data_IF_963255622523
#
_entry.id   IF_963255622523
#
_cell.length_a   1.000
_cell.length_b   1.000
_cell.length_c   1.000
_cell.angle_alpha   90.00
_cell.angle_beta   90.00
_cell.angle_gamma   90.00
#
_symmetry.space_group_name_H-M   'P 1'
#
loop_
_entity.id
_entity.type
_entity.pdbx_description
1 polymer ?
#
# COMPACT_ATOMS: atom_id res chain seq x y z
N UNK A 1 -26.25 -19.51 9.27
CA UNK A 1 -24.86 -19.53 9.05
C UNK A 1 -24.25 -18.22 9.94
N UNK A 2 -23.45 -18.50 10.36
CA UNK A 2 -22.64 -17.95 11.49
C UNK A 2 -22.24 -16.43 10.50
N UNK A 3 -22.79 -14.98 10.82
CA UNK A 3 -22.23 -13.93 10.00
C UNK A 3 -20.41 -13.93 10.43
N UNK A 4 -19.49 -14.15 9.33
CA UNK A 4 -18.41 -13.74 9.53
C UNK A 4 -17.95 -12.57 10.05
N UNK A 5 -17.47 -12.19 11.59
CA UNK A 5 -17.21 -10.79 11.85
C UNK A 5 -15.81 -10.71 11.42
N UNK A 6 -16.24 -8.95 10.96
CA UNK A 6 -14.87 -8.50 9.77
C UNK A 6 -13.94 -7.84 10.75
N UNK A 7 -12.81 -8.62 11.51
CA UNK A 7 -11.64 -7.93 12.03
C UNK A 7 -10.95 -7.77 11.69
N UNK A 8 -10.15 -6.47 12.23
CA UNK A 8 -9.03 -6.05 11.60
C UNK A 8 -8.55 -5.33 12.49
N UNK A 9 -6.85 -6.27 12.49
CA UNK A 9 -6.06 -5.70 13.53
C UNK A 9 -5.09 -4.82 12.98
N UNK A 10 -4.61 -3.28 13.29
CA UNK A 10 -4.17 -2.80 12.98
C UNK A 10 -2.29 -2.45 13.66
N UNK A 11 -1.14 -2.66 13.67
CA UNK A 11 -0.45 -2.53 14.45
C UNK A 11 0.73 -1.29 14.03
N UNK A 12 0.37 -0.43 15.19
CA UNK A 12 0.68 0.97 14.84
C UNK A 12 -0.04 1.40 14.87
N UNK A 13 -0.32 2.53 16.34
CA UNK A 13 -0.95 3.45 16.18
C UNK A 13 -1.05 4.80 16.15
N UNK A 14 0.12 5.07 15.37
CA UNK A 14 -0.08 6.74 14.62
C UNK A 14 -0.95 6.84 14.06
N UNK A 15 0.24 8.23 13.28
CA UNK A 15 -0.87 8.90 12.48
C UNK A 15 -1.80 8.18 11.00
N UNK A 16 -0.93 7.84 10.82
CA UNK A 16 -0.83 6.73 9.46
C UNK A 16 -2.25 5.51 10.14
N UNK A 17 -1.91 4.99 10.94
CA UNK A 17 -2.62 3.50 11.53
C UNK A 17 -3.75 3.90 12.18
N UNK A 18 -3.98 5.41 12.95
CA UNK A 18 -5.09 5.80 12.88
C UNK A 18 -6.19 6.15 11.81
N UNK A 19 -5.54 6.79 10.97
CA UNK A 19 -6.21 7.47 9.59
C UNK A 19 -6.80 6.03 8.79
N UNK A 20 -6.45 4.88 8.83
CA UNK A 20 -6.57 3.42 8.39
C UNK A 20 -7.82 2.86 9.07
N UNK A 21 -7.99 2.94 10.19
CA UNK A 21 -9.03 2.78 11.33
C UNK A 21 -10.09 4.19 11.11
N UNK A 22 -9.76 4.85 10.90
CA UNK A 22 -11.08 5.78 10.46
C UNK A 22 -11.49 5.41 8.75
N UNK A 23 -10.75 5.64 7.58
CA UNK A 23 -10.94 5.13 6.79
C UNK A 23 -12.08 3.85 6.75
N UNK A 24 -11.50 2.77 7.69
CA UNK A 24 -11.82 1.83 7.56
C UNK A 24 -13.74 1.93 7.80
N UNK A 25 -14.01 2.52 9.16
CA UNK A 25 -15.36 2.54 9.96
C UNK A 25 -16.08 3.73 9.08
N UNK A 26 -15.58 4.65 8.09
CA UNK A 26 -16.54 5.62 7.42
C UNK A 26 -17.23 5.14 6.31
N UNK A 27 -16.49 3.97 5.87
CA UNK A 27 -16.75 2.92 4.61
C UNK A 27 -17.60 1.91 5.20
N UNK A 28 -17.53 1.50 6.73
CA UNK A 28 -18.62 0.45 7.04
C UNK A 28 -17.81 -1.01 6.47
N UNK A 29 -16.58 -1.23 6.61
CA UNK A 29 -15.68 -2.03 6.20
C UNK A 29 -15.27 -2.93 7.44
N UNK A 30 -15.11 -2.88 8.52
CA UNK A 30 -15.27 -3.52 9.25
C UNK A 30 -15.65 -3.68 10.53
N UNK A 31 -16.13 -4.70 11.22
CA UNK A 31 -17.35 -4.87 12.25
C UNK A 31 -16.37 -4.88 13.46
N UNK A 32 -15.28 -4.93 13.74
CA UNK A 32 -14.09 -5.29 14.69
C UNK A 32 -12.93 -4.34 14.12
N UNK A 33 -11.95 -3.67 14.96
CA UNK A 33 -10.63 -3.10 15.02
C UNK A 33 -10.19 -3.21 16.22
N UNK A 34 -8.75 -3.68 16.27
CA UNK A 34 -8.11 -4.01 17.04
C UNK A 34 -6.70 -2.93 17.04
N UNK A 35 -6.69 -1.97 17.82
CA UNK A 35 -5.07 -1.38 17.77
C UNK A 35 -4.20 -1.96 18.69
N UNK A 36 -3.16 -2.46 18.11
CA UNK A 36 -1.60 -3.00 18.88
C UNK A 36 -0.75 -1.90 18.65
N UNK A 37 0.05 -1.46 19.69
CA UNK A 37 0.80 -0.43 19.98
C UNK A 37 1.83 -0.65 21.00
N UNK A 38 3.06 -0.37 21.02
CA UNK A 38 4.37 -0.61 21.99
C UNK A 38 4.15 0.70 23.14
N UNK A 39 3.33 1.28 22.98
CA UNK A 39 2.95 2.80 23.53
C UNK A 39 1.29 2.42 23.61
N UNK A 40 0.81 1.56 24.85
CA UNK A 40 -0.71 0.81 24.73
C UNK A 40 -1.24 2.10 24.89
N UNK A 41 -1.08 3.15 25.95
CA UNK A 41 -1.80 4.08 26.22
C UNK A 41 -2.22 5.13 24.70
N UNK A 42 -1.49 5.02 23.94
CA UNK A 42 -1.60 5.31 22.72
C UNK A 42 -2.59 4.78 21.54
N UNK A 43 -2.58 3.12 22.02
CA UNK A 43 -3.64 2.42 21.64
C UNK A 43 -4.99 2.92 21.87
N UNK A 44 -5.13 2.85 22.90
CA UNK A 44 -6.47 3.29 23.93
C UNK A 44 -6.97 4.33 23.66
N UNK A 45 -5.91 5.69 23.44
CA UNK A 45 -6.79 7.41 23.30
C UNK A 45 -6.95 7.00 21.63
N UNK A 46 -6.27 6.31 20.71
CA UNK A 46 -6.81 6.22 19.62
C UNK A 46 -7.96 5.40 19.37
N UNK A 47 -8.21 4.34 20.54
CA UNK A 47 -9.34 3.51 20.42
C UNK A 47 -10.63 3.97 21.09
N UNK A 48 -10.49 5.30 21.21
CA UNK A 48 -11.67 6.20 22.92
C UNK A 48 -11.85 7.43 21.08
N UNK A 49 -11.28 7.92 20.68
CA UNK A 49 -11.45 8.77 19.71
C UNK A 49 -11.80 8.49 18.54
N UNK A 50 -11.75 6.98 18.64
CA UNK A 50 -12.06 6.11 16.67
C UNK A 50 -13.55 5.45 17.44
N UNK A 51 -14.01 5.46 18.36
CA UNK A 51 -15.28 5.01 19.34
C UNK A 51 -16.28 6.13 19.23
N UNK A 52 -15.71 7.17 19.74
CA UNK A 52 -16.23 8.36 19.53
C UNK A 52 -17.38 8.86 18.30
N UNK A 53 -15.90 8.55 17.38
CA UNK A 53 -16.64 8.81 16.18
C UNK A 53 -17.83 8.08 15.47
N UNK A 54 -17.71 6.80 15.82
CA UNK A 54 -19.03 5.84 15.46
C UNK A 54 -20.57 6.43 15.70
N UNK A 55 -20.44 7.25 16.38
CA UNK A 55 -22.07 7.60 17.23
C UNK A 55 -22.47 8.83 15.87
N UNK A 56 -21.51 8.87 15.34
CA UNK A 56 -21.99 10.23 13.98
C UNK A 56 -22.00 9.43 12.54
N UNK A 57 -21.42 8.34 12.77
CA UNK A 57 -21.73 7.46 11.35
C UNK A 57 -22.38 6.11 11.19
N UNK A 58 -22.71 5.51 10.05
CA UNK A 58 -24.20 4.71 9.89
C UNK A 58 -23.09 3.13 10.21
N UNK A 59 -22.49 3.28 10.98
CA UNK A 59 -21.64 1.84 11.67
C UNK A 59 -21.80 1.61 13.02
N UNK A 60 -21.65 0.31 13.02
CA UNK A 60 -21.66 -0.36 14.78
C UNK A 60 -20.34 -0.81 14.83
N UNK A 61 -19.29 -0.74 14.22
CA UNK A 61 -17.89 -0.78 14.27
C UNK A 61 -17.44 -0.76 15.89
N UNK A 62 -16.91 -1.72 16.09
CA UNK A 62 -15.98 -2.11 17.88
C UNK A 62 -15.06 -2.07 17.57
N UNK A 63 -14.52 -0.70 18.51
CA UNK A 63 -12.94 -0.31 18.08
C UNK A 63 -12.61 -0.76 19.87
N UNK A 64 -11.02 -1.16 20.10
CA UNK A 64 -10.69 -1.67 21.24
C UNK A 64 -8.83 -1.72 21.01
N UNK A 65 -7.91 -1.09 22.13
CA UNK A 65 -6.75 -1.49 22.10
C UNK A 65 -6.55 -3.08 22.64
N UNK A 66 -5.29 -3.91 22.25
CA UNK A 66 -5.17 -5.03 22.54
C UNK A 66 -4.12 -5.41 22.23
N UNK A 67 -3.33 -6.85 22.49
CA UNK A 67 -2.35 -7.47 21.79
C UNK A 67 -2.10 -8.31 21.27
N UNK A 68 -0.96 -8.81 20.75
CA UNK A 68 -1.17 -10.13 19.92
C UNK A 68 -1.73 -10.80 19.84
N UNK A 69 -2.59 -11.32 21.04
CA UNK A 69 -3.45 -12.70 21.39
C UNK A 69 -4.85 -12.33 20.94
N UNK A 70 -5.19 -10.54 20.64
CA UNK A 70 -6.14 -10.69 19.96
C UNK A 70 -6.69 -10.90 18.30
N UNK A 71 -5.40 -10.90 17.90
CA UNK A 71 -5.32 -10.78 16.54
C UNK A 71 -5.67 -12.38 15.70
N UNK A 72 -5.77 -13.58 16.69
CA UNK A 72 -5.94 -14.92 16.72
C UNK A 72 -7.19 -15.35 15.51
N UNK A 73 -8.39 -14.61 16.00
CA UNK A 73 -9.41 -14.64 14.74
C UNK A 73 -9.59 -13.26 13.98
N UNK A 74 -8.72 -12.63 13.70
CA UNK A 74 -8.67 -11.56 12.65
C UNK A 74 -8.46 -11.92 11.32
N UNK A 75 -8.87 -11.61 10.34
CA UNK A 75 -9.07 -11.95 8.63
C UNK A 75 -7.82 -11.14 8.57
N UNK A 76 -7.36 -9.68 8.83
CA UNK A 76 -6.33 -9.06 7.92
C UNK A 76 -5.54 -8.20 8.83
N UNK A 77 -4.43 -8.31 9.27
CA UNK A 77 -3.70 -7.81 9.64
C UNK A 77 -3.00 -6.12 9.17
N UNK A 78 -3.01 -5.03 9.66
CA UNK A 78 -2.25 -3.94 8.43
C UNK A 78 -1.11 -3.75 9.71
N UNK A 79 0.15 -3.49 8.99
CA UNK A 79 1.21 -3.23 9.71
C UNK A 79 1.88 -2.03 9.40
N UNK A 80 1.37 -0.93 10.04
CA UNK A 80 1.75 0.84 10.59
C UNK A 80 2.51 0.84 11.33
N UNK A 81 3.67 0.09 11.73
CA UNK A 81 4.75 0.18 12.62
C UNK A 81 6.07 0.49 11.93
N UNK A 82 6.90 1.87 12.58
CA UNK A 82 7.75 2.02 12.03
C UNK A 82 8.08 3.61 12.33
N UNK A 83 9.21 4.87 12.16
CA UNK A 83 9.28 6.08 12.64
C UNK A 83 9.11 6.75 11.12
N UNK A 84 8.01 7.93 11.74
CA UNK A 84 8.71 8.88 10.04
C UNK A 84 9.91 9.70 9.74
N UNK A 85 10.41 9.57 9.09
CA UNK A 85 11.21 10.00 8.48
C UNK A 85 11.17 11.43 8.89
N UNK A 86 12.35 11.94 9.39
CA UNK A 86 12.55 13.70 10.61
C UNK A 86 13.08 14.40 9.76
N UNK A 87 13.38 15.35 9.53
CA UNK A 87 14.28 16.53 8.58
C UNK A 87 14.59 16.34 7.04
N UNK A 88 15.66 15.82 6.61
CA UNK A 88 16.05 15.70 5.35
C UNK A 88 16.49 14.18 5.36
N UNK A 89 15.65 13.38 6.37
CA UNK A 89 15.54 11.77 6.08
C UNK A 89 14.86 11.66 4.97
N UNK A 90 15.58 10.09 4.07
CA UNK A 90 14.59 9.66 3.09
C UNK A 90 13.99 8.24 3.69
N UNK A 91 12.79 7.26 3.08
CA UNK A 91 12.54 6.41 3.48
C UNK A 91 13.37 5.45 3.94
N UNK A 92 14.37 5.21 3.31
CA UNK A 92 16.21 4.57 3.25
C UNK A 92 16.58 4.42 5.29
N UNK A 93 16.57 6.09 5.11
CA UNK A 93 17.16 6.16 6.46
C UNK A 93 16.62 5.43 7.72
N UNK A 94 15.53 5.22 7.76
CA UNK A 94 14.79 4.54 8.80
C UNK A 94 14.61 3.29 8.45
N UNK A 95 14.80 2.46 8.02
CA UNK A 95 15.49 1.06 7.76
C UNK A 95 15.55 0.46 8.46
N UNK A 96 16.73 0.80 9.46
CA UNK A 96 17.37 0.19 10.54
C UNK A 96 16.57 -0.12 11.88
N UNK A 97 15.82 1.01 11.99
CA UNK A 97 15.12 1.06 13.08
C UNK A 97 13.28 0.40 12.68
N UNK A 98 13.47 0.57 11.46
CA UNK A 98 12.09 0.16 11.26
C UNK A 98 12.43 -1.74 11.33
N UNK A 99 13.38 -2.26 10.77
CA UNK A 99 13.55 -3.66 10.73
C UNK A 99 14.01 -4.01 12.53
N UNK A 100 14.39 -3.41 13.69
CA UNK A 100 14.33 -3.70 14.81
C UNK A 100 13.34 -3.85 15.78
N UNK A 101 12.49 -3.12 15.13
CA UNK A 101 10.59 -2.83 15.82
C UNK A 101 10.31 -4.08 14.82
N UNK A 102 10.26 -4.70 13.55
CA UNK A 102 9.69 -5.82 12.87
C UNK A 102 10.36 -7.13 13.38
N UNK A 103 11.34 -7.27 13.95
CA UNK A 103 11.64 -8.42 15.08
C UNK A 103 11.06 -8.89 15.55
N UNK A 104 10.48 -7.40 16.83
CA UNK A 104 9.38 -7.62 18.21
C UNK A 104 8.50 -8.14 17.62
N UNK A 105 8.03 -7.56 16.28
CA UNK A 105 6.59 -7.84 15.70
C UNK A 105 6.11 -8.86 15.16
N UNK A 106 7.22 -9.68 14.17
CA UNK A 106 7.10 -10.85 13.39
C UNK A 106 7.33 -11.90 14.57
N UNK A 107 8.05 -11.64 15.61
CA UNK A 107 8.08 -13.17 16.46
C UNK A 107 6.44 -12.85 17.43
N UNK A 108 6.06 -11.62 17.48
CA UNK A 108 4.39 -11.53 18.00
C UNK A 108 3.67 -12.26 17.28
N UNK A 109 3.85 -11.85 15.76
CA UNK A 109 2.46 -12.51 14.86
C UNK A 109 2.54 -14.17 14.76
N UNK A 110 3.96 -14.86 14.94
CA UNK A 110 4.21 -15.86 14.78
C UNK A 110 3.16 -16.74 16.39
N UNK A 111 3.71 -15.96 17.40
CA UNK A 111 3.06 -16.57 18.60
C UNK A 111 1.48 -16.52 19.04
N UNK A 112 1.29 -15.34 18.22
CA UNK A 112 -0.14 -14.96 18.31
C UNK A 112 -1.57 -15.91 17.98
N UNK A 113 -1.05 -16.58 16.65
CA UNK A 113 -1.76 -17.46 16.39
C UNK A 113 -2.65 -17.03 14.91
N UNK A 114 -2.50 -15.80 14.78
CA UNK A 114 -2.79 -15.14 13.62
C UNK A 114 -2.68 -16.15 12.51
N UNK A 115 -3.64 -16.73 11.34
CA UNK A 115 -3.53 -16.98 10.32
C UNK A 115 -4.34 -16.23 9.06
N UNK A 116 -4.55 -15.35 9.50
CA UNK A 116 -4.87 -14.34 8.02
C UNK A 116 -4.01 -13.41 6.96
N UNK A 117 -4.43 -12.23 6.58
CA UNK A 117 -3.30 -11.42 5.10
C UNK A 117 -2.91 -10.51 6.05
N UNK A 118 -1.75 -10.34 5.83
CA UNK A 118 -1.17 -9.11 6.27
C UNK A 118 -0.96 -8.01 5.10
N UNK A 119 -1.70 -6.95 5.67
CA UNK A 119 -1.22 -5.94 4.51
C UNK A 119 -0.32 -4.73 5.02
N UNK A 120 0.84 -4.96 4.21
CA UNK A 120 1.74 -3.65 5.02
C UNK A 120 1.73 -1.91 4.02
N UNK A 121 2.00 -1.78 5.30
CA UNK A 121 2.10 -0.20 4.56
C UNK A 121 2.93 0.93 5.55
N UNK A 122 4.45 0.00 6.35
CA UNK A 122 4.98 0.24 6.80
C UNK A 122 6.13 0.89 5.93
N UNK A 123 7.02 1.84 6.01
CA UNK A 123 8.62 1.76 5.41
C UNK A 123 9.63 1.68 5.12
N UNK A 124 10.99 1.44 4.67
CA UNK A 124 10.46 1.29 3.23
C UNK A 124 9.80 -0.12 2.60
N UNK A 125 8.28 0.18 2.01
CA UNK A 125 7.13 -0.70 1.79
C UNK A 125 7.40 -1.85 0.83
N UNK A 126 8.30 -1.93 0.39
CA UNK A 126 8.47 -3.01 -0.65
C UNK A 126 10.04 -3.76 -0.25
N UNK A 127 10.46 -3.46 0.51
CA UNK A 127 11.46 -3.95 1.51
C UNK A 127 11.00 -4.78 2.54
N UNK A 128 10.16 -3.52 3.41
CA UNK A 128 9.46 -4.71 4.51
C UNK A 128 8.76 -5.55 4.21
N UNK A 129 7.94 -5.42 3.29
CA UNK A 129 7.19 -6.68 2.77
C UNK A 129 7.67 -7.91 2.99
N UNK A 130 8.91 -7.81 2.34
CA UNK A 130 9.48 -8.68 1.27
C UNK A 130 10.22 -9.37 3.12
N UNK A 131 10.87 -8.51 3.92
CA UNK A 131 11.73 -9.14 5.07
C UNK A 131 10.10 -9.49 6.20
N UNK A 132 9.28 -9.08 6.22
CA UNK A 132 8.01 -10.08 6.91
C UNK A 132 7.64 -11.10 6.59
N UNK A 133 7.57 -11.36 5.04
CA UNK A 133 7.05 -12.82 4.22
C UNK A 133 8.47 -13.90 4.63
N UNK A 134 9.72 -13.23 4.19
CA UNK A 134 10.70 -14.13 4.53
C UNK A 134 11.00 -14.85 6.37
N UNK A 135 10.56 -13.66 6.98
CA UNK A 135 10.83 -13.91 8.43
C UNK A 135 9.27 -15.11 8.79
N UNK A 136 8.67 -14.67 8.49
CA UNK A 136 7.32 -15.36 8.69
C UNK A 136 7.75 -16.66 8.20
N UNK A 137 7.80 -16.97 7.21
CA UNK A 137 7.88 -17.82 5.92
C UNK A 137 6.38 -18.46 5.59
N UNK A 138 5.64 -17.52 5.32
CA UNK A 138 4.04 -17.21 4.94
C UNK A 138 3.90 -17.72 3.72
N UNK A 139 2.68 -17.97 2.99
CA UNK A 139 2.41 -17.94 1.23
C UNK A 139 2.39 -16.46 1.21
N UNK A 140 3.20 -16.78 -0.20
CA UNK A 140 3.03 -15.02 -0.27
C UNK A 140 2.14 -13.96 -1.12
N UNK A 141 0.90 -15.25 -1.41
CA UNK A 141 -0.13 -14.04 -1.85
C UNK A 141 -0.79 -14.17 -0.07
N UNK A 142 -0.63 -14.04 0.92
CA UNK A 142 -1.10 -13.54 2.12
C UNK A 142 -0.51 -12.24 2.75
N UNK A 143 0.54 -12.05 1.82
CA UNK A 143 1.75 -11.17 2.26
C UNK A 143 2.09 -10.20 1.18
N UNK A 144 1.68 -8.82 1.19
CA UNK A 144 2.02 -8.33 0.60
C UNK A 144 1.84 -6.47 0.93
N UNK A 145 1.93 -5.02 0.20
CA UNK A 145 1.47 -3.78 0.32
C UNK A 145 0.99 -3.26 -0.23
N UNK A 146 0.37 -2.05 0.29
CA UNK A 146 -0.39 -0.75 -0.66
C UNK A 146 0.42 -0.46 -1.69
N UNK A 147 2.01 -0.18 -1.15
CA UNK A 147 2.82 0.35 -1.67
C UNK A 147 2.61 1.51 -3.11
N UNK A 148 2.76 1.25 -3.97
CA UNK A 148 1.98 2.60 -4.98
C UNK A 148 0.65 2.31 -5.80
N UNK A 149 -0.13 1.47 -5.06
CA UNK A 149 -1.54 1.99 -5.26
C UNK A 149 -1.60 3.72 -4.84
N UNK A 150 -1.23 4.31 -3.71
CA UNK A 150 -1.24 5.37 -3.49
C UNK A 150 -0.98 6.36 -4.97
N UNK A 151 0.84 6.01 -5.33
CA UNK A 151 1.09 6.65 -6.25
C UNK A 151 0.28 6.86 -7.51
N UNK A 152 -0.38 5.50 -7.64
CA UNK A 152 -1.01 5.08 -9.09
C UNK A 152 -2.21 6.06 -9.32
N UNK A 153 -3.00 6.36 -7.78
CA UNK A 153 -3.49 7.58 -7.57
C UNK A 153 -3.42 8.74 -8.05
N UNK A 154 -1.94 9.22 -6.74
CA UNK A 154 -1.40 10.53 -7.94
C UNK A 154 -1.19 10.95 -9.30
N UNK A 155 -0.63 9.74 -9.74
CA UNK A 155 -0.47 9.86 -11.23
C UNK A 155 -1.96 10.34 -12.10
N UNK A 156 -2.71 9.33 -11.84
CA UNK A 156 -3.86 9.66 -12.41
C UNK A 156 -4.42 11.22 -12.00
N UNK A 157 -4.25 11.34 -10.23
CA UNK A 157 -4.91 13.13 -10.48
C UNK A 157 -3.86 14.03 -11.26
N UNK A 158 -2.63 13.53 -11.55
CA UNK A 158 -2.18 14.69 -11.86
C UNK A 158 -2.11 15.15 -13.87
N UNK A 159 -2.43 13.52 -14.42
CA UNK A 159 -2.86 13.15 -16.08
C UNK A 159 -4.45 13.98 -15.74
N UNK A 160 -5.23 14.21 -14.63
CA UNK A 160 -6.36 14.30 -14.83
C UNK A 160 -6.71 15.84 -14.82
N UNK A 161 -6.23 16.55 -14.38
CA UNK A 161 -5.80 17.45 -13.86
C UNK A 161 -5.19 18.47 -15.04
N UNK A 162 -4.41 17.65 -15.81
CA UNK A 162 -3.90 18.12 -17.15
C UNK A 162 -4.51 18.56 -18.28
N UNK A 163 -5.56 17.59 -18.77
CA UNK A 163 -6.29 17.07 -19.70
C UNK A 163 -7.58 17.14 -19.17
N UNK A 164 -8.00 18.11 -17.92
CA UNK A 164 -9.46 18.16 -17.72
C UNK A 164 -10.74 17.24 -17.66
N UNK A 165 -10.15 15.91 -17.38
CA UNK A 165 -10.93 14.62 -17.61
C UNK A 165 -11.06 14.08 -15.88
N UNK A 166 -12.14 13.51 -15.42
CA UNK A 166 -12.14 12.39 -14.21
C UNK A 166 -10.94 11.60 -13.94
N UNK A 167 -10.53 11.67 -12.74
CA UNK A 167 -9.02 11.04 -12.54
C UNK A 167 -9.75 9.31 -12.11
N UNK A 168 -11.36 9.37 -11.89
CA UNK A 168 -11.76 7.59 -12.07
C UNK A 168 -11.96 7.00 -13.65
N UNK A 169 -11.59 7.86 -14.95
CA UNK A 169 -11.66 7.48 -15.93
C UNK A 169 -10.72 6.84 -16.55
N UNK A 170 -9.40 7.02 -16.00
CA UNK A 170 -8.34 6.67 -16.40
C UNK A 170 -7.52 5.75 -15.64
N UNK A 171 -6.95 4.59 -16.21
CA UNK A 171 -6.66 3.95 -15.86
C UNK A 171 -4.60 4.31 -16.29
N UNK A 172 -3.94 4.07 -14.51
CA UNK A 172 -2.43 4.58 -14.96
C UNK A 172 -2.01 3.62 -13.88
N UNK A 173 -0.61 2.63 -14.20
CA UNK A 173 -0.13 2.34 -12.85
C UNK A 173 1.33 3.03 -12.52
N UNK A 174 2.09 3.47 -11.24
CA UNK A 174 3.23 3.32 -10.98
C UNK A 174 3.57 1.92 -10.46
N UNK A 175 5.21 1.37 -11.14
CA UNK A 175 5.09 0.09 -10.78
C UNK A 175 7.01 0.33 -10.45
N UNK A 176 7.10 -0.58 -9.99
CA UNK A 176 8.33 -0.95 -8.89
C UNK A 176 8.46 -0.40 -7.78
N UNK A 177 9.19 0.09 -7.29
CA UNK A 177 9.70 0.58 -5.77
C UNK A 177 8.72 1.45 -5.51
N UNK A 178 7.79 1.46 -4.53
CA UNK A 178 7.08 3.20 -3.95
C UNK A 178 8.59 3.67 -3.52
N UNK A 179 8.94 4.63 -4.26
CA UNK A 179 10.04 5.19 -3.71
C UNK A 179 10.83 6.59 -4.67
N UNK A 180 11.97 6.12 -4.97
CA UNK A 180 12.77 7.23 -6.09
C UNK A 180 12.55 6.64 -7.65
N UNK A 181 12.91 5.16 -7.23
CA UNK A 181 12.94 4.39 -8.59
C UNK A 181 12.05 3.71 -8.74
N UNK A 182 10.44 4.37 -8.10
CA UNK A 182 9.10 4.11 -9.00
C UNK A 182 9.40 4.93 -10.79
N UNK A 183 8.87 3.78 -11.60
CA UNK A 183 8.61 4.03 -12.85
C UNK A 183 6.90 4.07 -13.55
N UNK A 184 6.25 4.82 -14.46
CA UNK A 184 5.08 4.56 -15.07
C UNK A 184 5.06 3.48 -15.98
N UNK A 185 4.65 2.79 -16.33
CA UNK A 185 3.96 2.04 -17.76
C UNK A 185 3.10 3.23 -18.36
N UNK A 186 3.44 4.00 -19.29
CA UNK A 186 3.01 5.03 -20.62
C UNK A 186 2.06 4.35 -21.26
N UNK A 187 2.90 2.96 -21.74
CA UNK A 187 2.42 1.92 -23.01
C UNK A 187 0.81 1.61 -22.34
N UNK A 188 0.46 0.86 -21.28
CA UNK A 188 -0.52 0.49 -20.55
C UNK A 188 -1.40 1.60 -19.80
N UNK A 189 -1.23 2.97 -20.26
CA UNK A 189 -2.20 4.00 -19.57
C UNK A 189 -3.14 4.20 -20.63
N UNK A 190 -4.38 3.92 -19.89
CA UNK A 190 -5.82 4.02 -21.11
C UNK A 190 -6.29 5.07 -20.57
N UNK A 191 -7.11 5.78 -21.27
CA UNK A 191 -8.26 7.26 -20.72
C UNK A 191 -10.06 6.20 -21.40
N UNK A 192 -10.74 6.27 -20.75
CA UNK A 192 -11.94 5.46 -21.65
C UNK A 192 -11.39 4.30 -22.14
N UNK A 193 -10.66 3.52 -21.45
CA UNK A 193 -10.05 2.26 -22.50
C UNK A 193 -9.26 2.14 -24.17
N UNK A 194 -9.20 3.32 -24.42
CA UNK A 194 -8.25 3.76 -25.33
C UNK A 194 -7.29 4.19 -24.92
N UNK A 195 -5.83 3.64 -25.89
CA UNK A 195 -4.70 3.78 -25.24
C UNK A 195 -4.23 5.50 -25.11
N UNK A 196 -3.39 5.92 -24.46
CA UNK A 196 -2.96 7.23 -24.29
C UNK A 196 -2.25 7.15 -25.65
N UNK A 197 -1.56 6.42 -26.34
CA UNK A 197 -0.69 7.02 -27.47
C UNK A 197 -1.63 7.28 -28.81
N UNK A 198 -2.81 6.57 -28.88
CA UNK A 198 -4.00 6.70 -29.66
C UNK A 198 -4.38 8.17 -29.23
N UNK A 199 -4.59 8.67 -28.17
CA UNK A 199 -5.24 9.76 -27.96
C UNK A 199 -4.26 10.93 -28.33
N UNK A 200 -3.17 10.67 -28.14
CA UNK A 200 -1.79 11.86 -28.20
C UNK A 200 -1.74 11.74 -29.92
N UNK A 201 -2.17 10.97 -30.78
CA UNK A 201 -2.40 10.85 -32.14
C UNK A 201 -3.18 11.87 -33.04
N UNK A 202 -4.59 11.41 -32.06
CA UNK A 202 -5.58 11.85 -32.69
C UNK A 202 -6.08 13.72 -32.17
N UNK A 203 -5.43 13.69 -31.19
CA UNK A 203 -5.43 15.14 -30.22
C UNK A 203 -3.89 15.14 -29.81
N UNK A 204 -3.29 15.55 -30.69
CA UNK A 204 -2.04 16.19 -30.90
C UNK A 204 -1.46 17.70 -30.35
N UNK A 205 -2.99 18.57 -29.96
CA UNK A 205 -2.48 19.87 -29.96
C UNK A 205 -2.76 19.91 -27.85
N UNK A 206 -3.34 18.74 -27.82
CA UNK A 206 -3.93 18.39 -25.94
C UNK A 206 -3.14 17.80 -25.34
N UNK A 207 -3.47 16.14 -26.52
CA UNK A 207 -2.57 14.81 -25.57
C UNK A 207 -1.40 14.67 -25.53
N UNK A 208 -0.95 15.07 -27.11
CA UNK A 208 0.11 15.03 -27.19
C UNK A 208 1.31 16.17 -27.18
N UNK A 209 1.23 16.92 -26.41
CA UNK A 209 1.59 18.00 -25.98
C UNK A 209 1.88 17.52 -24.23
N UNK A 210 1.38 16.59 -23.81
CA UNK A 210 1.50 16.03 -22.63
C UNK A 210 3.03 15.42 -22.28
N UNK A 211 3.81 16.30 -21.07
CA UNK A 211 5.24 15.99 -20.68
C UNK A 211 4.86 14.95 -19.83
N UNK A 212 5.12 13.61 -20.37
CA UNK A 212 5.00 12.50 -19.36
C UNK A 212 5.79 12.07 -18.20
N UNK A 213 7.09 12.92 -18.38
CA UNK A 213 8.63 12.76 -17.12
C UNK A 213 7.69 13.99 -16.35
N UNK A 214 7.44 15.06 -16.88
CA UNK A 214 6.89 15.74 -15.54
C UNK A 214 5.32 15.81 -14.92
N UNK A 215 4.76 14.56 -15.62
CA UNK A 215 3.61 13.83 -14.88
C UNK A 215 4.26 12.85 -14.00
N UNK A 216 5.06 11.68 -14.05
CA UNK A 216 5.35 10.84 -13.55
C UNK A 216 5.76 11.25 -12.30
N UNK A 217 6.74 12.65 -12.27
CA UNK A 217 7.19 13.45 -11.46
C UNK A 217 6.22 14.17 -10.31
N UNK A 218 5.21 14.63 -10.95
CA UNK A 218 4.12 15.30 -10.27
C UNK A 218 3.75 13.85 -9.22
N UNK A 219 3.28 12.66 -9.82
CA UNK A 219 2.82 11.41 -9.29
C UNK A 219 3.74 11.43 -7.87
N UNK A 220 5.01 11.06 -8.33
CA UNK A 220 5.92 10.93 -7.17
C UNK A 220 6.29 11.59 -6.11
N UNK A 221 6.07 12.82 -6.48
CA UNK A 221 6.58 14.35 -5.48
C UNK A 221 5.70 14.85 -4.76
N UNK A 222 4.11 14.11 -4.55
CA UNK A 222 3.02 14.27 -4.58
C UNK A 222 3.01 14.02 -2.95
N UNK A 223 3.97 12.97 -2.71
CA UNK A 223 3.70 12.36 -1.40
C UNK A 223 5.03 13.28 -0.42
N UNK A 224 6.32 13.81 -1.18
CA UNK A 224 6.39 14.98 -0.66
C UNK A 224 6.27 16.23 -0.33
N UNK A 225 5.43 16.59 -1.09
CA UNK A 225 4.88 17.92 -0.86
C UNK A 225 4.03 17.78 0.37
N UNK A 226 3.18 16.59 0.59
CA UNK A 226 2.29 16.48 2.06
C UNK A 226 3.52 16.54 2.38
N UNK A 227 4.45 15.96 3.17
CA UNK A 227 5.60 15.72 4.12
C UNK A 227 5.56 17.02 4.54
N UNK A 228 6.07 17.53 3.51
CA UNK A 228 6.76 18.90 3.49
C UNK A 228 5.85 20.05 4.39
N UNK A 229 4.42 19.61 4.07
CA UNK A 229 3.51 20.67 4.28
C UNK A 229 2.73 20.35 5.64
N UNK A 230 2.85 19.18 6.05
CA UNK A 230 1.89 18.84 7.56
C UNK A 230 2.50 17.74 8.07
N UNK A 231 4.19 17.06 7.84
CA UNK A 231 5.07 16.19 8.21
C UNK A 231 4.20 15.09 8.45
N UNK A 232 2.89 14.24 7.93
CA UNK A 232 2.41 13.12 7.62
C UNK A 232 1.83 13.08 6.57
N UNK A 233 1.80 12.10 5.62
CA UNK A 233 0.76 11.82 4.65
C UNK A 233 -0.09 10.38 5.52
N UNK A 234 -1.48 11.20 5.47
CA UNK A 234 -2.30 10.12 5.90
C UNK A 234 -3.82 9.24 5.45
N UNK A 235 -4.33 10.92 4.83
CA UNK A 235 -5.63 10.61 4.29
C UNK A 235 -5.56 9.46 2.98
N UNK A 236 -4.63 9.79 2.46
CA UNK A 236 -4.25 8.91 0.92
C UNK A 236 -4.08 7.70 1.20
N UNK A 237 -2.81 7.42 2.34
CA UNK A 237 -3.11 5.81 2.43
C UNK A 237 -3.68 5.46 3.17
N UNK A 238 -4.55 6.12 4.39
CA UNK A 238 -5.41 5.43 5.03
C UNK A 238 -6.75 4.78 3.50
N UNK A 239 -7.02 5.69 2.50
CA UNK A 239 -8.02 5.67 1.87
C UNK A 239 -7.86 4.30 0.85
N UNK A 240 -6.25 4.09 0.37
CA UNK A 240 -5.63 3.26 -0.21
C UNK A 240 -5.74 2.08 0.76
N UNK A 241 -5.53 1.93 1.55
CA UNK A 241 -5.11 0.73 2.73
C UNK A 241 -7.38 0.17 2.59
N UNK A 242 -8.06 1.02 2.72
CA UNK A 242 -9.32 0.78 3.05
C UNK A 242 -9.79 0.11 1.54
N UNK A 243 -9.43 0.85 -0.01
CA UNK A 243 -9.53 0.02 -0.73
C UNK A 243 -9.23 -1.25 -0.91
N UNK A 244 -8.17 -1.65 0.05
CA UNK A 244 -7.41 -2.96 -0.59
C UNK A 244 -8.34 -4.07 1.08
N UNK A 245 -8.67 -3.75 1.87
CA UNK A 245 -9.62 -4.40 2.89
C UNK A 245 -10.39 -4.51 1.83
N UNK A 246 -11.56 -3.98 1.59
CA UNK A 246 -12.60 -4.03 0.59
C UNK A 246 -12.53 -5.02 -0.27
N UNK A 247 -11.18 -4.73 -1.17
CA UNK A 247 -11.12 -6.04 -2.01
C UNK A 247 -11.53 -7.51 -1.63
N UNK A 248 -10.20 -7.43 -0.44
CA UNK A 248 -10.32 -8.72 0.63
C UNK A 248 -12.05 -9.04 0.97
N UNK A 249 -12.17 -8.13 1.80
CA UNK A 249 -13.42 -8.26 2.39
C UNK A 249 -14.89 -8.96 1.49
N UNK A 250 -15.20 -8.03 0.47
CA UNK A 250 -15.94 -8.58 -0.48
C UNK A 250 -15.56 -8.91 -1.64
N UNK A 251 -14.59 -10.06 -1.39
CA UNK A 251 -14.29 -10.87 -2.65
C UNK A 251 -14.48 -10.03 -3.96
N UNK A 252 -13.84 -8.89 -4.06
CA UNK A 252 -14.15 -8.25 -5.29
C UNK A 252 -13.22 -8.46 -6.50
N UNK A 253 -12.16 -9.16 -6.14
CA UNK A 253 -10.84 -9.65 -7.57
C UNK A 253 -10.95 -8.69 -8.02
N UNK A 254 -10.31 -7.45 -7.47
CA UNK A 254 -9.80 -6.19 -7.84
C UNK A 254 -8.21 -5.96 -8.41
N UNK A 255 -8.35 -5.31 -9.49
CA UNK A 255 -7.15 -5.03 -10.41
C UNK A 255 -6.11 -3.76 -9.07
N UNK A 256 -4.99 -3.90 -8.37
CA UNK A 256 -4.85 -2.93 -7.79
C UNK A 256 -3.14 -2.90 -7.70
N UNK A 257 -2.32 -1.82 -7.96
CA UNK A 257 -1.06 -1.79 -8.32
C UNK A 257 -0.63 -2.13 -6.49
N UNK A 258 -0.24 -3.69 -6.33
CA UNK A 258 0.34 -3.96 -4.89
C UNK A 258 2.18 -4.35 -4.95
N UNK A 259 2.74 -4.47 -4.04
CA UNK A 259 3.70 -4.84 -3.93
C UNK A 259 3.28 -6.32 -3.19
N UNK A 260 4.03 -7.22 -4.36
CA UNK A 260 3.92 -8.35 -4.47
C UNK A 260 5.19 -9.79 -4.94
N UNK A 261 5.19 -10.72 -4.40
CA UNK A 261 6.72 -11.82 -4.69
C UNK A 261 6.50 -11.90 -6.11
N UNK A 262 7.74 -11.17 -6.77
CA UNK A 262 7.75 -11.39 -8.05
C UNK A 262 8.01 -12.97 -8.07
N UNK A 263 8.19 -13.97 -8.85
CA UNK A 263 8.98 -15.43 -9.08
C UNK A 263 8.60 -15.66 -10.45
N UNK A 264 9.45 -14.82 -11.61
CA UNK A 264 9.50 -15.69 -13.16
C UNK A 264 8.29 -14.46 -13.48
N UNK A 265 7.12 -13.73 -13.02
CA UNK A 265 7.01 -12.51 -13.76
C UNK A 265 7.77 -11.14 -14.09
N UNK A 266 7.51 -10.39 -15.01
CA UNK A 266 8.35 -9.10 -15.30
C UNK A 266 10.05 -9.32 -15.86
N UNK A 267 10.50 -11.12 -15.30
CA UNK A 267 11.52 -11.46 -15.79
C UNK A 267 12.32 -11.39 -14.46
N UNK A 268 11.66 -10.91 -13.08
CA UNK A 268 12.13 -11.36 -12.02
C UNK A 268 12.07 -12.39 -11.14
N UNK A 269 12.95 -12.37 -10.16
CA UNK A 269 12.84 -13.42 -9.40
C UNK A 269 13.01 -13.05 -7.41
N UNK A 270 12.80 -13.67 -6.80
CA UNK A 270 12.80 -13.11 -5.26
C UNK A 270 12.81 -12.16 -4.76
N UNK A 271 11.91 -11.19 -5.20
CA UNK A 271 11.75 -9.53 -5.23
C UNK A 271 10.43 -9.59 -4.81
N UNK A 272 10.05 -8.63 -3.75
CA UNK A 272 8.68 -8.04 -3.92
C UNK A 272 8.95 -6.22 -4.88
N UNK A 273 8.11 -6.15 -5.54
CA UNK A 273 7.72 -5.00 -6.17
C UNK A 273 6.26 -4.87 -6.32
N UNK A 274 5.98 -3.72 -6.60
CA UNK A 274 4.66 -2.97 -7.51
C UNK A 274 4.23 -3.29 -8.81
N UNK A 275 3.15 -4.21 -8.37
CA UNK A 275 2.91 -4.31 -10.26
C UNK A 275 1.48 -4.99 -9.93
N UNK A 276 0.52 -4.87 -11.17
CA UNK A 276 -0.92 -4.50 -10.97
C UNK A 276 -1.27 -6.10 -10.90
N UNK A 277 -1.97 -6.51 -9.56
CA UNK A 277 -2.59 -7.49 -9.17
C UNK A 277 -3.70 -7.69 -9.03
N UNK A 278 -4.32 -9.05 -9.10
CA UNK A 278 -5.81 -9.12 -8.40
C UNK A 278 -5.22 -9.29 -7.17
N UNK A 279 -6.68 -8.91 -6.26
CA UNK A 279 -6.89 -8.72 -5.16
C UNK A 279 -8.03 -8.98 -5.03
N UNK A 280 -8.29 -10.23 -3.95
CA UNK A 280 -9.53 -11.14 -3.37
C UNK A 280 -9.47 -11.74 -2.14
N UNK A 281 -10.63 -12.65 -1.52
CA UNK A 281 -10.97 -12.80 -0.59
C UNK A 281 -9.68 -13.44 0.46
N UNK A 282 -8.68 -14.33 -0.35
CA UNK A 282 -7.72 -14.59 -0.04
C UNK A 282 -6.05 -14.00 -0.01
N UNK A 283 -6.42 -12.76 -0.64
CA UNK A 283 -5.16 -12.31 -0.64
C UNK A 283 -5.08 -11.95 -2.35
N UNK A 284 -3.74 -12.40 -3.00
CA UNK A 284 -3.11 -11.88 -4.23
C UNK A 284 -3.55 -13.10 -5.07
N UNK A 285 -4.56 -13.12 -5.90
CA UNK A 285 -5.12 -14.15 -6.90
C UNK A 285 -4.57 -14.44 -7.77
N UNK A 286 -3.73 -13.13 -8.66
CA UNK A 286 -3.01 -13.64 -10.01
C UNK A 286 -2.02 -12.48 -10.17
N UNK A 287 -0.97 -12.38 -10.33
CA UNK A 287 -0.10 -11.03 -10.65
C UNK A 287 -0.28 -10.51 -12.46
N UNK A 288 -0.74 -9.76 -12.61
CA UNK A 288 -1.09 -9.42 -13.98
C UNK A 288 0.49 -8.57 -14.62
N UNK A 289 0.66 -9.43 -15.95
CA UNK A 289 1.87 -8.90 -16.23
C UNK A 289 1.62 -8.15 -17.34
N UNK A 290 1.71 -6.63 -17.50
CA UNK A 290 1.50 -5.54 -18.56
C UNK A 290 3.10 -6.41 -19.91
N UNK A 291 2.10 -5.40 -20.99
CA UNK A 291 3.59 -5.25 -22.23
C UNK A 291 4.43 -3.88 -22.02
N UNK A 292 5.09 -4.09 -21.22
CA UNK A 292 6.51 -2.91 -21.56
C UNK A 292 6.98 -2.82 -22.45
N UNK A 293 7.16 -1.27 -22.79
CA UNK A 293 8.39 -1.41 -23.59
C UNK A 293 9.94 -1.70 -23.14
N UNK A 294 10.79 -1.72 -24.22
CA UNK A 294 12.07 -2.20 -23.39
C UNK A 294 12.63 -0.67 -22.70
N UNK A 295 12.10 0.46 -23.12
CA UNK A 295 12.75 1.50 -21.99
C UNK A 295 11.96 1.11 -20.57
N UNK A 296 10.89 0.77 -20.40
CA UNK A 296 10.19 0.45 -19.67
C UNK A 296 10.31 -0.52 -18.66
N UNK A 297 10.98 -1.50 -19.27
CA UNK A 297 11.10 -3.03 -18.60
C UNK A 297 13.00 -2.58 -17.96
N UNK A 298 13.68 -1.52 -18.98
CA UNK A 298 14.83 -1.39 -18.28
C UNK A 298 14.70 -0.73 -16.99
N UNK A 299 13.86 0.49 -16.57
CA UNK A 299 13.20 1.21 -15.52
C UNK A 299 13.01 0.11 -14.89
N UNK A 300 12.08 -1.00 -15.33
CA UNK A 300 11.60 -1.72 -14.18
C UNK A 300 12.54 -2.58 -13.39
N UNK A 301 13.32 -2.98 -14.60
CA UNK A 301 14.50 -3.85 -13.61
C UNK A 301 15.77 -3.39 -12.57
N UNK A 302 15.81 -1.60 -12.64
CA UNK A 302 16.58 -0.99 -12.53
C UNK A 302 16.16 -0.68 -10.50
N UNK A 303 14.63 -0.26 -10.87
CA UNK A 303 13.96 -0.09 -9.72
C UNK A 303 14.07 -1.53 -9.03
N UNK A 304 13.77 -2.88 -9.58
CA UNK A 304 14.20 -4.23 -8.80
C UNK A 304 14.99 -4.52 -8.56
N UNK A 305 16.20 -4.03 -9.08
CA UNK A 305 17.76 -3.45 -8.67
C UNK A 305 18.09 -3.28 -7.19
N UNK A 306 17.24 -2.12 -7.05
CA UNK A 306 17.86 -1.54 -5.98
C UNK A 306 16.98 -1.35 -4.49
N UNK A 307 15.92 -2.15 -5.15
CA UNK A 307 15.05 -2.82 -3.54
C UNK A 307 15.74 -3.92 -3.49
N UNK A 308 16.17 -5.37 -4.49
CA UNK A 308 16.49 -5.84 -4.12
C UNK A 308 18.27 -5.93 -3.18
N UNK A 309 18.69 -5.09 -3.52
CA UNK A 309 19.92 -4.35 -2.45
C UNK A 309 19.94 -3.99 -1.63
N UNK A 310 18.92 -3.64 -1.49
CA UNK A 310 17.65 -2.77 0.09
C UNK A 310 17.93 -4.15 0.95
N UNK A 311 16.89 -4.93 -0.16
CA UNK A 311 16.51 -6.02 0.57
C UNK A 311 17.37 -6.86 1.80
N UNK A 312 18.69 -7.16 0.82
CA UNK A 312 19.97 -7.70 1.05
C UNK A 312 20.42 -7.10 2.57
N UNK A 313 20.43 -5.52 2.15
CA UNK A 313 20.84 -4.93 3.12
C UNK A 313 20.00 -5.23 5.24
N UNK A 314 18.85 -5.17 4.92
CA UNK A 314 17.83 -5.57 5.65
C UNK A 314 18.28 -6.76 6.61
N UNK A 315 18.51 -7.78 5.89
CA UNK A 315 19.12 -8.88 6.58
C UNK A 315 20.30 -9.06 7.33
N UNK A 316 21.05 -7.84 7.10
CA UNK A 316 22.39 -8.17 7.41
C UNK A 316 21.97 -7.07 8.82
N UNK A 317 20.70 -6.17 9.07
CA UNK A 317 20.45 -5.21 9.90
C UNK A 317 19.71 -5.99 11.47
#
# INVERSE_FOLDING_TARGET
>A
MSISNRKVVIVGAGHVGSHVGYALISQSLADEIVYIDSDHAKAVAQAFDLTDATNYLPVRTKVTAGDYSDAKDAQIMIISAGPLPTGNQTRMDTLGQTIAILKDVTKSIKESGFDGIIVNISNPADVITHYIQHTLNWAPERIFSTSTTLDSARLRRAIAQEIGIDQKSITAYALGEHGESQMVAWSAVTIAGKPLSQWREEYPDTFGKLDLDALADAGREGGWTILRGKQCTEFGIGASAAEVVRAIFYNENRVLSVSVLLNGKYGQHDIYASVPAIVGRDGIAEIIELHLTPEEQEKFNASCKTMSENYQLSLTL
#
